data_IF_985185838600
#
_entry.id   IF_985185838600
#
_cell.length_a   1.000
_cell.length_b   1.000
_cell.length_c   1.000
_cell.angle_alpha   90.00
_cell.angle_beta   90.00
_cell.angle_gamma   90.00
#
_symmetry.space_group_name_H-M   'P 1'
#
loop_
_entity.id
_entity.type
_entity.pdbx_description
1 polymer ?
#
# COMPACT_ATOMS: atom_id res chain seq x y z
N UNK A 1 9.09 5.26 -3.57
CA UNK A 1 7.89 4.60 -3.12
C UNK A 1 7.06 4.91 -2.48
N UNK A 2 7.74 5.84 -1.05
CA UNK A 2 6.99 6.38 0.05
C UNK A 2 5.82 7.50 -0.97
N UNK A 3 6.39 8.20 -1.63
CA UNK A 3 5.27 9.23 -2.63
C UNK A 3 4.25 8.29 -3.22
N UNK A 4 4.85 7.13 -3.86
CA UNK A 4 3.31 6.35 -4.40
C UNK A 4 2.50 5.91 -3.18
N UNK A 5 3.01 5.69 -1.90
CA UNK A 5 2.19 5.33 -1.07
C UNK A 5 0.89 6.70 -0.97
N UNK A 6 1.69 8.04 -0.86
CA UNK A 6 1.14 8.89 -0.33
C UNK A 6 -0.18 9.33 -1.38
N UNK A 7 0.32 9.01 -2.80
CA UNK A 7 -0.56 9.08 -3.81
C UNK A 7 -1.82 8.55 -3.86
N UNK A 8 -1.57 7.00 -3.22
CA UNK A 8 -2.33 5.77 -3.18
C UNK A 8 -3.80 6.25 -2.32
N UNK A 9 -3.05 7.14 -0.87
CA UNK A 9 -4.02 7.34 -0.21
C UNK A 9 -4.30 8.29 0.22
N UNK A 10 -3.71 9.76 -0.85
CA UNK A 10 -4.47 10.91 -1.30
C UNK A 10 -4.06 11.83 -0.02
N UNK A 11 -2.64 11.66 0.43
CA UNK A 11 -2.22 12.97 1.82
C UNK A 11 -0.97 13.12 0.82
N UNK A 12 -0.69 14.93 1.32
CA UNK A 12 -0.05 15.27 0.49
C UNK A 12 1.80 15.44 1.30
N UNK A 13 1.38 14.62 2.82
CA UNK A 13 2.36 14.10 3.55
C UNK A 13 3.38 13.20 2.84
N UNK A 14 4.40 13.24 3.27
CA UNK A 14 5.57 11.49 2.81
C UNK A 14 6.07 11.30 4.55
N UNK A 15 5.40 9.97 5.15
CA UNK A 15 6.06 9.49 6.76
C UNK A 15 7.23 9.36 7.05
N UNK A 16 7.53 10.65 7.41
CA UNK A 16 9.15 11.16 8.08
C UNK A 16 9.26 10.20 9.87
N UNK A 17 8.13 9.17 10.12
CA UNK A 17 8.59 8.44 10.72
C UNK A 17 7.12 7.51 11.02
N UNK A 18 7.56 6.24 12.17
CA UNK A 18 6.32 5.52 12.08
C UNK A 18 5.21 6.12 12.31
N UNK A 19 5.28 7.31 13.59
CA UNK A 19 4.02 7.75 14.43
C UNK A 19 2.99 8.58 13.09
N UNK A 20 3.60 8.84 11.82
CA UNK A 20 2.97 9.76 10.40
C UNK A 20 2.63 8.76 9.85
N UNK A 21 2.90 7.35 10.18
CA UNK A 21 2.06 6.23 9.11
C UNK A 21 0.91 5.58 9.99
N UNK A 22 1.26 5.65 11.41
CA UNK A 22 0.05 5.27 12.31
C UNK A 22 -1.39 6.30 12.01
N UNK A 23 -1.06 7.68 12.15
CA UNK A 23 -1.63 8.29 11.81
C UNK A 23 -2.70 8.59 10.62
N UNK A 24 -1.77 8.14 9.43
CA UNK A 24 -2.46 7.57 8.40
C UNK A 24 -3.22 6.80 8.05
N UNK A 25 -2.66 5.09 8.91
CA UNK A 25 -4.13 4.51 9.21
C UNK A 25 -5.05 4.93 9.96
N UNK A 26 -5.32 5.48 10.94
CA UNK A 26 -6.15 6.00 11.69
C UNK A 26 -7.39 7.26 10.85
N UNK A 27 -6.49 7.45 10.01
CA UNK A 27 -7.64 8.54 8.47
C UNK A 27 -8.02 8.28 8.02
N UNK A 28 -6.99 7.21 7.06
CA UNK A 28 -7.43 6.60 6.26
C UNK A 28 -8.54 4.88 6.28
N UNK A 29 -8.15 4.48 7.11
CA UNK A 29 -8.77 3.09 7.79
C UNK A 29 -9.94 3.45 9.22
N UNK A 30 -10.65 4.44 9.50
CA UNK A 30 -11.43 4.06 10.23
C UNK A 30 -11.90 3.12 10.77
N UNK A 31 -12.28 2.71 12.14
CA UNK A 31 -11.84 1.48 12.73
C UNK A 31 -11.18 -0.19 12.67
N UNK A 32 -10.58 0.37 11.83
CA UNK A 32 -9.07 -0.51 11.39
C UNK A 32 -7.97 -0.93 12.57
N UNK A 33 -8.44 -0.44 13.52
CA UNK A 33 -7.02 -0.48 14.86
C UNK A 33 -6.31 -1.51 14.91
N UNK A 34 -6.93 -2.38 15.31
CA UNK A 34 -6.33 -4.05 15.33
C UNK A 34 -5.65 -4.59 13.92
N UNK A 35 -5.89 -4.02 12.79
CA UNK A 35 -5.23 -4.33 11.61
C UNK A 35 -3.92 -2.84 11.10
N UNK A 36 -3.92 -2.13 11.94
CA UNK A 36 -2.85 -0.56 11.72
C UNK A 36 -1.32 -1.55 11.59
N UNK A 37 -1.02 -2.32 12.61
CA UNK A 37 0.54 -2.96 12.82
C UNK A 37 0.66 -4.22 11.52
N UNK A 38 -0.40 -4.23 11.28
CA UNK A 38 -0.20 -6.04 10.18
C UNK A 38 0.01 -4.96 8.64
N UNK A 39 -0.88 -3.99 8.32
CA UNK A 39 -0.70 -3.14 6.57
C UNK A 39 0.36 -2.59 7.04
N UNK A 40 0.95 -1.85 8.18
CA UNK A 40 2.29 -1.11 8.11
C UNK A 40 3.41 -2.16 7.96
N UNK A 41 3.38 -3.31 8.65
CA UNK A 41 4.05 -4.51 8.65
C UNK A 41 4.09 -4.94 7.05
N UNK A 42 3.22 -5.08 6.08
CA UNK A 42 2.97 -5.90 4.41
C UNK A 42 3.32 -4.68 4.05
N UNK A 43 3.67 -3.36 4.43
CA UNK A 43 3.90 -1.99 3.41
C UNK A 43 5.60 -2.03 3.75
N UNK A 44 5.96 -2.51 4.90
CA UNK A 44 7.34 -2.03 5.05
C UNK A 44 7.68 -3.23 4.32
N UNK A 45 7.36 -4.78 4.84
CA UNK A 45 7.88 -5.23 3.90
C UNK A 45 8.06 -5.64 2.79
N UNK A 46 7.16 -5.09 1.81
CA UNK A 46 7.16 -4.58 0.65
C UNK A 46 8.07 -3.92 0.12
N UNK A 47 8.16 -2.63 0.48
CA UNK A 47 9.23 -1.50 0.50
C UNK A 47 10.86 -2.15 0.54
N UNK A 48 11.14 -3.42 1.31
CA UNK A 48 12.38 -3.76 1.92
C UNK A 48 12.70 -4.73 0.93
N UNK A 49 11.47 -5.66 0.51
CA UNK A 49 11.74 -6.13 -1.17
C UNK A 49 11.78 -6.00 -2.41
N UNK A 50 11.22 -4.70 -2.17
CA UNK A 50 11.50 -4.49 -3.55
C UNK A 50 12.85 -3.52 -3.69
N UNK A 51 13.65 -2.91 -2.41
CA UNK A 51 14.49 -2.47 -2.54
C UNK A 51 16.09 -3.57 -2.63
N UNK A 52 16.09 -4.82 -1.68
CA UNK A 52 16.54 -5.48 -1.62
C UNK A 52 16.72 -6.36 -3.04
N UNK A 53 15.52 -6.34 -3.85
CA UNK A 53 15.60 -7.57 -5.27
C UNK A 53 16.15 -6.35 -6.28
N UNK A 54 16.54 -4.63 -6.19
CA UNK A 54 17.01 -3.83 -7.19
C UNK A 54 18.23 -4.04 -6.31
N UNK A 55 19.00 -3.94 -5.49
CA UNK A 55 20.26 -4.05 -5.30
C UNK A 55 20.74 -4.95 -5.24
N UNK A 56 20.36 -6.31 -5.01
CA UNK A 56 20.95 -7.57 -4.89
C UNK A 56 20.39 -8.63 -6.47
N UNK A 57 19.71 -8.41 -7.00
CA UNK A 57 18.67 -8.92 -8.19
C UNK A 57 19.18 -8.32 -9.57
N UNK A 58 19.46 -7.04 -9.08
CA UNK A 58 19.22 -5.87 -9.83
C UNK A 58 17.66 -5.59 -10.62
N UNK A 59 16.95 -6.40 -10.30
CA UNK A 59 15.46 -6.21 -10.94
C UNK A 59 14.83 -4.89 -9.77
N UNK A 60 14.90 -3.78 -10.94
CA UNK A 60 14.14 -2.36 -10.60
C UNK A 60 12.98 -2.95 -10.89
N UNK A 61 11.77 -2.15 -9.95
CA UNK A 61 10.27 -1.96 -9.97
C UNK A 61 10.18 -1.60 -11.15
N UNK A 62 9.13 -1.70 -11.81
CA UNK A 62 8.40 -1.80 -13.62
C UNK A 62 7.90 -0.26 -13.23
N UNK A 63 7.00 -0.08 -11.90
CA UNK A 63 6.07 0.90 -11.55
C UNK A 63 6.58 1.00 -10.20
N UNK A 64 6.67 2.31 -9.30
CA UNK A 64 6.26 2.81 -8.31
C UNK A 64 4.98 2.19 -7.45
N UNK A 65 4.06 1.47 -8.57
CA UNK A 65 2.72 0.91 -7.86
C UNK A 65 3.14 -0.69 -7.60
N UNK A 66 4.17 -1.40 -8.49
CA UNK A 66 4.14 -2.51 -7.83
C UNK A 66 4.85 -2.56 -6.48
N UNK A 67 5.18 -1.99 -5.55
CA UNK A 67 5.08 -2.31 -3.92
C UNK A 67 4.15 -2.40 -3.32
N UNK A 68 2.56 -1.34 -3.73
CA UNK A 68 1.55 -1.04 -3.17
C UNK A 68 1.13 -3.13 -3.03
N UNK A 69 0.70 -3.12 -4.80
CA UNK A 69 0.56 -4.46 -5.31
C UNK A 69 0.97 -5.55 -4.48
N UNK A 70 2.54 -5.51 -3.97
CA UNK A 70 2.93 -6.60 -3.38
C UNK A 70 2.19 -6.56 -1.93
N UNK A 71 2.22 -5.08 -1.24
CA UNK A 71 1.99 -5.26 0.06
C UNK A 71 0.60 -5.47 0.08
N UNK A 72 -0.77 -5.51 -1.04
CA UNK A 72 -2.01 -5.98 -1.24
C UNK A 72 -2.06 -7.56 -1.08
N UNK A 73 -0.68 -8.13 -1.43
CA UNK A 73 -0.65 -9.50 -1.82
C UNK A 73 -0.28 -9.91 0.02
N UNK A 74 0.32 -9.70 0.53
CA UNK A 74 1.10 -10.18 1.73
C UNK A 74 -0.12 -9.61 2.65
N UNK A 75 -1.02 -8.50 2.64
CA UNK A 75 -2.33 -8.44 3.14
C UNK A 75 -3.54 -9.30 2.97
N UNK A 76 -3.76 -9.69 1.71
CA UNK A 76 -4.53 -10.94 1.40
C UNK A 76 -3.67 -12.13 1.97
N UNK A 77 -2.74 -12.20 1.89
CA UNK A 77 -1.97 -13.74 2.83
C UNK A 77 -2.15 -14.03 4.31
N UNK A 78 -2.29 -12.78 4.92
CA UNK A 78 -2.41 -12.86 6.55
C UNK A 78 -4.08 -12.78 6.50
N UNK A 79 -4.84 -11.93 5.61
CA UNK A 79 -6.21 -12.49 5.40
C UNK A 79 -6.65 -14.16 5.54
N UNK A 80 -5.63 -14.53 4.64
CA UNK A 80 -6.38 -16.15 4.90
C UNK A 80 -5.91 -16.90 6.18
N UNK A 81 -5.07 -16.14 6.86
CA UNK A 81 -4.45 -16.97 8.11
C UNK A 81 -6.06 -16.53 9.28
N UNK A 82 -6.52 -15.27 9.19
CA UNK A 82 -8.29 -14.89 9.94
C UNK A 82 -9.26 -15.72 9.27
N UNK A 83 -10.01 -15.64 10.56
CA UNK A 83 -11.66 -16.36 10.47
C UNK A 83 -12.90 -15.08 10.71
N UNK A 84 -13.56 -15.88 10.08
CA UNK A 84 -15.12 -14.83 9.97
C UNK A 84 -15.25 -13.50 9.71
N UNK A 85 -15.43 -12.64 10.48
CA UNK A 85 -15.55 -10.68 9.84
C UNK A 85 -13.95 -9.77 9.88
N UNK A 86 -13.07 -10.53 10.56
CA UNK A 86 -11.73 -9.95 10.52
C UNK A 86 -11.01 -10.21 9.21
N UNK A 87 -11.69 -11.73 8.34
CA UNK A 87 -10.81 -11.89 7.39
C UNK A 87 -11.52 -11.39 6.38
N UNK A 88 -12.62 -11.11 6.43
CA UNK A 88 -13.86 -10.18 5.34
C UNK A 88 -13.28 -9.10 5.36
N UNK A 89 -12.79 -8.44 6.31
CA UNK A 89 -12.60 -7.04 6.56
C UNK A 89 -10.85 -6.37 5.68
N UNK A 90 -9.93 -7.46 6.26
CA UNK A 90 -8.97 -7.43 5.16
C UNK A 90 -8.87 -7.81 4.07
N UNK A 91 -9.55 -8.50 3.47
CA UNK A 91 -9.90 -8.20 1.99
C UNK A 91 -10.58 -7.49 1.63
N UNK A 92 -11.60 -7.06 2.40
CA UNK A 92 -11.94 -5.59 1.60
C UNK A 92 -10.72 -4.32 1.41
N UNK A 93 -10.30 -4.00 2.72
CA UNK A 93 -8.90 -3.50 2.46
C UNK A 93 -7.98 -3.26 1.51
N UNK A 94 -7.42 -4.98 1.62
CA UNK A 94 -7.00 -5.09 0.22
C UNK A 94 -7.21 -4.53 -1.02
N UNK A 95 -8.49 -5.08 -1.64
CA UNK A 95 -9.16 -4.25 -2.53
C UNK A 95 -9.16 -3.16 -2.84
N UNK A 96 -9.53 -2.43 -1.77
CA UNK A 96 -9.72 -1.06 -1.32
C UNK A 96 -8.17 -0.32 -2.19
N UNK A 97 -7.20 -0.73 -1.32
CA UNK A 97 -5.69 -0.20 -1.42
C UNK A 97 -5.75 -0.43 -2.82
N UNK A 98 -5.88 -2.12 -3.45
CA UNK A 98 -5.37 -2.14 -4.96
C UNK A 98 -6.54 -1.22 -5.90
N UNK A 99 -7.72 -1.04 -5.68
CA UNK A 99 -8.36 -0.10 -6.80
C UNK A 99 -7.78 0.94 -6.91
N UNK A 100 -7.55 1.76 -5.62
CA UNK A 100 -6.90 2.95 -5.38
C UNK A 100 -5.57 2.92 -5.96
N UNK A 101 -4.70 2.37 -5.91
CA UNK A 101 -3.44 2.26 -6.61
C UNK A 101 -3.81 2.42 -7.97
N UNK A 102 -4.23 1.18 -8.89
CA UNK A 102 -4.66 1.03 -9.93
C UNK A 102 -5.69 2.26 -10.80
N UNK A 103 -6.24 3.18 -9.65
CA UNK A 103 -7.01 4.48 -10.38
C UNK A 103 -5.54 5.59 -10.59
N UNK A 104 -5.24 5.64 -9.42
CA UNK A 104 -4.09 6.74 -9.58
C UNK A 104 -2.76 6.19 -10.64
N UNK A 105 -2.65 5.06 -11.16
CA UNK A 105 -1.86 4.55 -12.08
C UNK A 105 -2.53 5.04 -13.26
N UNK A 106 -3.77 5.10 -13.53
CA UNK A 106 -4.64 5.48 -14.33
C UNK A 106 -4.11 6.95 -14.76
N UNK A 107 -4.95 7.87 -13.79
CA UNK A 107 -4.26 9.25 -13.98
C UNK A 107 -2.88 9.42 -14.14
N UNK A 108 -1.99 9.02 -13.62
CA UNK A 108 -0.71 9.00 -14.27
C UNK A 108 -0.26 8.46 -15.45
N UNK A 109 -0.90 7.73 -16.26
CA UNK A 109 -0.75 7.03 -17.53
C UNK A 109 -1.44 7.99 -18.57
N UNK A 110 -2.68 8.81 -18.35
CA UNK A 110 -3.26 9.08 -19.39
C UNK A 110 -2.54 10.64 -19.53
N UNK A 111 -1.97 11.27 -20.56
CA UNK A 111 -1.20 12.47 -21.43
C UNK A 111 -1.83 13.19 -21.06
N UNK A 112 -1.18 14.28 -20.21
CA UNK A 112 -0.79 15.27 -19.30
C UNK A 112 -2.74 16.10 -20.70
N UNK A 113 -3.81 16.54 -20.07
CA UNK A 113 -4.84 17.22 -20.78
C UNK A 113 -4.09 18.16 -21.63
N UNK A 114 -3.43 18.63 -23.12
CA UNK A 114 -2.69 19.86 -23.64
C UNK A 114 -4.44 20.42 -23.84
N UNK A 115 -4.51 21.73 -22.77
CA UNK A 115 -5.35 22.56 -23.23
C UNK A 115 -4.16 23.81 -22.26
#
# INVERSE_FOLDING_TARGET
>A
MWRTVRCVLGTDLCPNNIWQCFSWCYTFLPDGEKFYTFGLAALCWAMWNSRNRATFEFKKLRSPFDVIYSACGYITCWAGLMMGEDREAMERGAKMLRINALNMMRICAAPGGMN
#
